data_IF_178653842606
#
_entry.id   IF_178653842606
#
_cell.length_a   1.000
_cell.length_b   1.000
_cell.length_c   1.000
_cell.angle_alpha   90.00
_cell.angle_beta   90.00
_cell.angle_gamma   90.00
#
_symmetry.space_group_name_H-M   'P 1'
#
loop_
_entity.id
_entity.type
_entity.pdbx_description
1 polymer ?
#
# COMPACT_ATOMS: atom_id res chain seq x y z
N UNK A 1 3.35 -18.74 -28.15
CA UNK A 1 4.32 -18.22 -26.78
C UNK A 1 3.48 -17.73 -25.64
N UNK A 2 4.10 -18.22 -24.60
CA UNK A 2 3.82 -17.84 -23.11
C UNK A 2 3.88 -16.06 -23.02
N UNK A 3 2.69 -15.79 -22.47
CA UNK A 3 2.62 -14.95 -21.93
C UNK A 3 4.11 -14.10 -21.37
N UNK A 4 5.19 -14.83 -20.97
CA UNK A 4 6.23 -14.16 -20.75
C UNK A 4 7.18 -13.74 -22.07
N UNK A 5 7.12 -14.65 -22.81
CA UNK A 5 7.64 -14.68 -24.11
C UNK A 5 7.18 -13.69 -24.86
N UNK A 6 5.67 -13.77 -25.00
CA UNK A 6 5.36 -12.91 -25.88
C UNK A 6 5.41 -11.01 -25.28
N UNK A 7 5.52 -10.64 -24.09
CA UNK A 7 6.17 -9.73 -23.68
C UNK A 7 7.20 -9.28 -23.66
N UNK A 8 7.79 -10.33 -23.56
CA UNK A 8 9.44 -10.11 -24.06
C UNK A 8 9.64 -9.60 -25.36
N UNK A 9 9.17 -10.02 -26.39
CA UNK A 9 9.60 -10.09 -27.74
C UNK A 9 8.88 -8.68 -27.69
N UNK A 10 7.72 -8.35 -27.63
CA UNK A 10 7.05 -6.82 -27.84
C UNK A 10 8.35 -6.01 -27.04
N UNK A 11 8.45 -5.83 -25.92
CA UNK A 11 9.46 -4.75 -25.49
C UNK A 11 11.02 -5.26 -25.86
N UNK A 12 11.12 -6.05 -26.50
CA UNK A 12 13.03 -6.02 -27.69
C UNK A 12 12.22 -6.20 -29.20
N UNK A 13 11.10 -5.13 -29.06
CA UNK A 13 10.98 -4.85 -30.74
C UNK A 13 10.59 -6.23 -31.67
N UNK A 14 10.70 -7.00 -31.12
CA UNK A 14 10.21 -8.23 -32.38
C UNK A 14 9.11 -8.14 -32.44
N UNK A 15 8.93 -9.95 -33.44
CA UNK A 15 7.18 -9.76 -33.77
C UNK A 15 6.83 -10.95 -32.90
N UNK A 16 6.16 -10.38 -31.83
CA UNK A 16 5.29 -11.63 -30.98
C UNK A 16 3.64 -12.33 -31.44
N UNK A 17 3.57 -13.23 -31.31
CA UNK A 17 2.28 -14.12 -31.71
C UNK A 17 1.36 -13.07 -31.83
N UNK A 18 0.98 -12.47 -31.04
CA UNK A 18 -0.19 -11.47 -30.33
C UNK A 18 0.63 -10.37 -30.00
N UNK A 19 -0.51 -8.88 -29.84
CA UNK A 19 -0.25 -8.00 -28.89
C UNK A 19 -0.43 -8.20 -27.49
N UNK A 20 0.84 -7.99 -26.71
CA UNK A 20 0.56 -8.51 -25.50
C UNK A 20 0.01 -7.50 -24.42
N UNK A 21 -1.55 -7.92 -23.59
CA UNK A 21 -2.35 -7.41 -22.82
C UNK A 21 -1.85 -7.37 -21.29
N UNK A 22 -2.07 -6.37 -20.69
CA UNK A 22 -1.90 -6.11 -19.36
C UNK A 22 -1.96 -4.17 -18.62
N UNK A 23 -3.12 -4.43 -17.62
CA UNK A 23 -3.12 -3.29 -17.28
C UNK A 23 -3.15 -3.63 -15.21
N UNK A 24 -2.54 -2.08 -14.93
CA UNK A 24 -2.90 -1.87 -13.35
C UNK A 24 -3.88 -1.12 -13.18
N UNK A 25 -4.64 -2.69 -12.86
CA UNK A 25 -6.11 -2.37 -12.12
C UNK A 25 -6.12 -1.38 -11.07
N UNK A 26 -7.21 -0.30 -10.55
CA UNK A 26 -7.40 -0.29 -9.74
C UNK A 26 -7.79 -1.11 -8.61
N UNK A 27 -7.58 -0.46 -7.34
CA UNK A 27 -7.78 -1.33 -6.14
C UNK A 27 -8.73 -1.41 -6.00
N UNK A 28 -10.22 -0.91 -5.93
CA UNK A 28 -11.40 -1.21 -5.63
C UNK A 28 -12.26 -2.18 -6.97
N UNK A 29 -11.24 -2.42 -7.95
CA UNK A 29 -11.61 -3.42 -9.06
C UNK A 29 -11.41 -5.17 -7.95
N UNK A 30 -10.17 -5.22 -7.35
CA UNK A 30 -9.74 -5.96 -6.69
C UNK A 30 -10.44 -6.23 -5.65
N UNK A 31 -10.93 -4.98 -5.27
CA UNK A 31 -11.84 -5.61 -3.73
C UNK A 31 -13.34 -6.25 -4.32
N UNK A 32 -13.72 -5.59 -5.67
CA UNK A 32 -15.06 -6.05 -5.65
C UNK A 32 -15.23 -7.46 -6.53
N UNK A 33 -14.07 -8.21 -6.91
CA UNK A 33 -14.11 -8.71 -7.79
C UNK A 33 -13.08 -10.25 -7.15
N UNK A 34 -12.88 -10.11 -6.15
CA UNK A 34 -11.96 -11.35 -5.75
C UNK A 34 -12.49 -11.91 -3.86
N UNK A 35 -12.30 -12.47 -3.30
CA UNK A 35 -13.02 -12.78 -2.36
C UNK A 35 -12.23 -12.68 -1.15
N UNK A 36 -11.43 -11.73 -0.77
CA UNK A 36 -10.81 -11.16 0.31
C UNK A 36 -11.28 -10.41 1.07
N UNK A 37 -10.43 -10.04 1.74
CA UNK A 37 -11.48 -8.47 2.60
C UNK A 37 -10.17 -7.44 1.55
N UNK A 38 -11.25 -6.24 1.25
CA UNK A 38 -10.06 -4.82 1.44
C UNK A 38 -9.04 -4.63 2.08
N UNK A 39 -8.98 -4.86 3.34
CA UNK A 39 -7.84 -4.79 4.08
C UNK A 39 -6.59 -5.07 4.04
N UNK A 40 -6.98 -6.90 3.90
CA UNK A 40 -6.11 -7.82 3.39
C UNK A 40 -5.24 -7.66 2.07
N UNK A 41 -6.73 -7.50 1.29
CA UNK A 41 -5.64 -7.45 -0.10
C UNK A 41 -4.68 -5.59 -0.30
N UNK A 42 -5.32 -4.76 0.89
CA UNK A 42 -4.11 -3.72 0.92
C UNK A 42 -3.19 -4.12 1.80
N UNK A 43 -2.64 -4.47 2.72
CA UNK A 43 -1.92 -4.86 3.93
C UNK A 43 -1.37 -5.97 4.02
N UNK A 44 -1.76 -7.07 3.29
CA UNK A 44 -1.12 -8.21 3.49
C UNK A 44 -0.56 -8.65 2.15
N UNK A 45 0.78 -9.15 1.88
CA UNK A 45 1.33 -9.12 0.65
C UNK A 45 1.01 -10.16 -0.24
N UNK A 46 0.81 -11.59 0.65
CA UNK A 46 0.91 -12.93 0.02
C UNK A 46 -1.07 -12.32 -0.37
N UNK A 47 -1.85 -12.07 0.42
CA UNK A 47 -2.98 -12.08 -0.09
C UNK A 47 -3.34 -11.39 -1.30
N UNK A 48 -2.74 -9.94 -1.59
CA UNK A 48 -2.31 -9.32 -2.73
C UNK A 48 -1.86 -9.93 -4.18
N UNK A 49 -0.75 -10.94 -3.61
CA UNK A 49 -0.24 -11.30 -4.48
C UNK A 49 -1.16 -12.86 -5.11
N UNK A 50 -2.11 -13.11 -4.13
CA UNK A 50 -3.21 -13.88 -5.03
C UNK A 50 -4.12 -13.13 -5.60
N UNK A 51 -4.63 -12.12 -5.25
CA UNK A 51 -5.54 -11.64 -6.04
C UNK A 51 -4.77 -11.16 -7.34
N UNK A 52 -3.59 -10.71 -7.30
CA UNK A 52 -2.93 -10.15 -9.04
C UNK A 52 -3.40 -11.32 -9.97
N UNK A 53 -2.83 -12.79 -9.36
CA UNK A 53 -2.38 -13.51 -10.20
C UNK A 53 -4.10 -14.12 -10.72
N UNK A 54 -5.47 -14.14 -9.59
CA UNK A 54 -6.41 -14.19 -9.54
C UNK A 54 -7.57 -13.82 -10.69
N UNK A 55 -6.73 -12.11 -10.56
CA UNK A 55 -7.14 -11.37 -11.78
C UNK A 55 -6.47 -11.54 -13.23
N UNK A 56 -5.37 -11.69 -13.29
CA UNK A 56 -4.13 -12.12 -14.60
C UNK A 56 -4.64 -13.33 -15.22
N UNK A 57 -5.24 -13.98 -14.59
CA UNK A 57 -5.77 -15.63 -14.75
C UNK A 57 -7.24 -15.47 -15.47
N UNK A 58 -7.86 -14.63 -14.83
CA UNK A 58 -9.40 -13.99 -15.43
C UNK A 58 -9.52 -13.96 -16.60
N UNK A 59 -8.83 -12.63 -16.87
CA UNK A 59 -8.41 -12.06 -17.91
C UNK A 59 -7.60 -11.99 -19.00
N UNK A 60 -7.01 -13.45 -18.64
CA UNK A 60 -5.89 -13.65 -19.64
C UNK A 60 -5.00 -12.70 -20.05
N UNK A 61 -4.55 -11.88 -19.18
CA UNK A 61 -3.64 -11.28 -19.04
C UNK A 61 -2.34 -11.35 -19.60
N UNK A 62 -1.08 -10.77 -20.01
CA UNK A 62 0.12 -11.30 -20.52
C UNK A 62 0.63 -11.02 -19.31
N UNK A 63 0.74 -10.41 -18.42
CA UNK A 63 1.41 -9.90 -17.11
C UNK A 63 1.31 -9.28 -16.12
N UNK A 64 1.24 -8.68 -15.02
CA UNK A 64 1.23 -8.18 -13.56
C UNK A 64 1.85 -6.71 -13.59
N UNK A 65 1.23 -6.13 -13.11
CA UNK A 65 1.55 -4.45 -13.16
C UNK A 65 1.31 -4.35 -11.52
N UNK A 66 2.29 -4.25 -10.42
CA UNK A 66 2.47 -4.18 -8.88
C UNK A 66 2.43 -3.04 -8.83
N UNK A 67 1.33 -2.76 -7.67
CA UNK A 67 0.84 -1.41 -7.66
C UNK A 67 0.52 -1.03 -5.80
N UNK A 68 0.94 -1.82 -5.19
CA UNK A 68 1.64 -1.66 -3.51
C UNK A 68 2.76 -2.25 -3.43
N UNK A 69 3.60 -1.72 -2.45
CA UNK A 69 4.49 -2.04 -2.07
C UNK A 69 4.47 -3.38 -0.41
N UNK A 70 5.17 -4.10 -0.71
CA UNK A 70 4.71 -5.06 0.63
C UNK A 70 4.89 -4.64 1.45
N UNK A 71 4.48 -5.61 3.01
CA UNK A 71 3.86 -5.29 4.37
C UNK A 71 4.81 -6.47 4.99
N UNK A 72 4.71 -6.06 6.27
CA UNK A 72 4.83 -6.74 7.37
C UNK A 72 3.68 -7.58 7.06
N UNK A 73 4.00 -9.02 7.67
CA UNK A 73 2.90 -9.98 7.09
C UNK A 73 1.99 -9.95 8.87
N UNK A 74 2.76 -9.35 9.87
CA UNK A 74 2.43 -9.11 11.42
C UNK A 74 1.46 -7.87 12.00
N UNK A 75 1.17 -7.34 10.33
CA UNK A 75 0.81 -5.92 10.19
C UNK A 75 -0.64 -6.12 11.32
N UNK A 76 -1.49 -7.03 11.24
CA UNK A 76 -2.43 -7.30 12.71
C UNK A 76 -1.98 -6.82 13.74
N UNK A 77 -0.89 -7.21 14.10
CA UNK A 77 -0.39 -6.92 15.15
C UNK A 77 -0.55 -5.64 15.83
N UNK A 78 0.00 -4.96 14.52
CA UNK A 78 0.02 -3.03 14.76
C UNK A 78 -1.78 -2.56 15.06
N UNK A 79 -2.76 -3.23 14.86
CA UNK A 79 -4.17 -2.58 15.18
C UNK A 79 -4.25 -2.73 16.82
N UNK A 80 -5.10 -1.52 17.26
CA UNK A 80 -5.86 -1.45 18.16
C UNK A 80 -7.20 -1.99 18.75
N UNK A 81 -7.96 -1.69 17.35
CA UNK A 81 -9.29 -2.42 17.18
C UNK A 81 -9.73 -2.03 16.03
N UNK A 82 -10.41 -3.22 15.45
CA UNK A 82 -11.06 -3.49 14.38
C UNK A 82 -12.93 -3.65 14.54
N UNK A 83 -13.38 -2.54 13.25
CA UNK A 83 -14.64 -2.41 12.96
C UNK A 83 -15.52 -3.22 11.51
N UNK A 84 -16.49 -3.18 11.35
CA UNK A 84 -17.05 -3.10 9.86
C UNK A 84 -18.69 -2.41 10.66
N UNK A 85 -18.58 -1.67 9.46
CA UNK A 85 -19.85 -1.00 9.38
C UNK A 85 -20.38 -0.57 7.95
N UNK A 86 -21.21 -0.95 7.65
CA UNK A 86 -22.14 -0.87 6.00
C UNK A 86 -20.80 -1.72 5.09
N UNK A 87 -20.51 -2.73 5.30
CA UNK A 87 -19.16 -3.19 4.16
C UNK A 87 -18.24 -2.16 4.03
N UNK A 88 -17.93 -1.38 5.00
CA UNK A 88 -16.69 -0.80 5.46
C UNK A 88 -15.80 -1.37 6.47
N UNK A 89 -14.83 -1.73 6.29
CA UNK A 89 -13.79 -1.64 7.47
C UNK A 89 -13.31 -0.19 7.94
N UNK A 90 -13.65 -0.27 9.32
CA UNK A 90 -12.80 0.83 10.31
C UNK A 90 -11.54 0.02 10.99
N UNK A 91 -10.41 0.59 10.76
CA UNK A 91 -9.25 0.14 11.59
C UNK A 91 -8.62 1.57 12.00
N UNK A 92 -8.38 1.17 13.48
CA UNK A 92 -7.89 1.68 14.35
C UNK A 92 -6.78 1.15 15.04
N UNK A 93 -5.48 2.50 14.73
CA UNK A 93 -3.65 1.82 14.86
C UNK A 93 -3.64 1.78 16.14
N UNK A 94 -2.87 1.07 16.83
CA UNK A 94 -1.89 1.63 18.17
C UNK A 94 -1.00 2.64 17.70
N UNK A 95 -1.01 3.45 19.03
CA UNK A 95 0.20 4.12 19.10
C UNK A 95 1.73 3.39 19.15
N UNK A 96 2.59 3.53 17.99
CA UNK A 96 4.15 2.83 18.23
C UNK A 96 4.87 3.71 17.90
N UNK A 97 4.83 5.04 18.14
CA UNK A 97 6.05 6.03 17.59
C UNK A 97 6.15 6.96 19.19
N UNK A 98 7.39 6.87 19.35
CA UNK A 98 8.00 6.91 20.98
C UNK A 98 8.45 8.13 20.75
N UNK A 99 7.58 8.93 19.79
CA UNK A 99 7.60 10.83 20.11
C UNK A 99 6.34 11.39 20.57
N UNK A 100 6.02 12.29 21.61
CA UNK A 100 5.27 13.26 22.27
C UNK A 100 3.85 13.29 21.46
N UNK A 101 3.64 12.96 20.05
CA UNK A 101 2.25 12.87 19.18
C UNK A 101 1.62 12.06 19.49
N UNK A 102 0.96 11.85 20.36
CA UNK A 102 0.05 10.31 20.68
C UNK A 102 -0.85 10.88 19.37
N UNK A 103 -1.34 10.21 18.45
CA UNK A 103 -2.12 10.17 17.65
C UNK A 103 -2.75 8.70 17.19
N UNK A 104 -3.47 7.84 17.75
CA UNK A 104 -4.61 6.86 17.14
C UNK A 104 -4.68 7.26 15.77
N UNK A 105 -3.76 6.94 14.82
CA UNK A 105 -4.27 6.61 13.27
C UNK A 105 -5.54 5.82 13.47
N UNK A 106 -6.28 6.24 12.36
CA UNK A 106 -7.28 5.57 11.55
C UNK A 106 -7.76 5.43 10.24
N UNK A 107 -7.89 4.36 9.70
CA UNK A 107 -7.79 3.99 8.10
C UNK A 107 -9.27 3.26 7.98
N UNK A 108 -9.97 3.70 7.30
CA UNK A 108 -11.11 3.47 6.67
C UNK A 108 -10.75 2.72 5.10
N UNK A 109 -11.47 1.70 5.34
CA UNK A 109 -11.20 0.89 3.84
C UNK A 109 -12.82 0.83 3.44
N UNK A 110 -12.94 1.37 2.45
CA UNK A 110 -14.30 1.26 1.52
C UNK A 110 -14.33 0.12 0.69
N UNK A 111 -15.54 -0.68 0.65
CA UNK A 111 -15.84 -1.83 -0.36
C UNK A 111 -15.24 -2.13 -1.88
N UNK A 112 -14.78 -0.90 -2.20
CA UNK A 112 -14.73 -0.82 -4.02
C UNK A 112 -13.52 0.31 -4.00
N UNK A 113 -13.11 1.34 -3.02
CA UNK A 113 -11.91 2.45 -3.10
C UNK A 113 -10.67 2.19 -2.41
N UNK A 114 -9.36 3.07 -2.28
CA UNK A 114 -8.91 3.57 -2.11
C UNK A 114 -9.09 3.58 -0.52
N UNK A 115 -8.58 2.83 0.89
CA UNK A 115 -8.39 3.53 2.03
C UNK A 115 -7.79 4.38 2.10
N UNK A 116 -8.19 5.19 2.89
CA UNK A 116 -8.26 6.67 3.66
C UNK A 116 -7.90 6.64 5.10
N UNK A 117 -6.58 7.29 5.20
CA UNK A 117 -5.66 7.35 6.19
C UNK A 117 -6.46 8.74 7.34
N UNK A 118 -6.38 8.58 8.51
CA UNK A 118 -6.79 9.84 8.94
C UNK A 118 -5.90 9.76 10.58
N UNK A 119 -6.37 11.48 11.11
CA UNK A 119 -6.07 11.61 12.44
C UNK A 119 -7.13 10.83 13.20
N UNK A 120 -7.05 10.95 13.85
CA UNK A 120 -8.34 10.21 15.29
C UNK A 120 -9.53 11.56 14.88
N UNK A 121 -10.66 10.87 15.13
CA UNK A 121 -12.19 11.78 14.81
C UNK A 121 -12.07 12.03 13.48
N UNK A 122 -11.54 11.36 12.69
CA UNK A 122 -11.31 11.24 10.86
C UNK A 122 -10.56 12.91 10.81
N UNK A 123 -10.14 13.66 11.10
CA UNK A 123 -9.18 15.02 10.81
C UNK A 123 -8.26 14.29 9.79
N UNK A 124 -7.97 15.24 8.93
CA UNK A 124 -7.04 15.18 7.87
C UNK A 124 -5.24 15.01 8.91
N UNK A 125 -4.71 14.12 7.49
CA UNK A 125 -3.05 13.79 8.20
C UNK A 125 -2.08 15.03 8.01
N UNK A 126 -1.42 15.08 8.54
CA UNK A 126 -0.30 16.75 8.85
C UNK A 126 0.04 16.16 7.81
N UNK A 127 0.65 17.58 6.92
CA UNK A 127 1.64 17.75 5.48
C UNK A 127 2.32 18.80 5.81
N UNK A 128 3.37 18.69 5.12
CA UNK A 128 4.15 19.93 5.07
C UNK A 128 4.04 21.02 4.26
N UNK A 129 4.36 22.10 5.01
CA UNK A 129 4.31 23.55 4.14
C UNK A 129 5.13 23.60 3.24
N UNK A 130 5.05 23.68 2.00
CA UNK A 130 5.95 23.32 1.03
C UNK A 130 6.86 25.28 1.27
N UNK A 131 5.91 26.13 2.25
CA UNK A 131 6.99 27.39 2.42
C UNK A 131 8.27 27.68 3.26
N UNK A 132 7.37 26.49 4.30
CA UNK A 132 8.59 26.22 5.67
C UNK A 132 8.90 25.36 6.20
N UNK A 133 9.21 24.12 5.21
CA UNK A 133 9.64 22.66 5.12
C UNK A 133 11.40 23.20 5.19
N UNK A 134 11.60 22.13 6.32
CA UNK A 134 13.14 22.18 5.78
C UNK A 134 13.45 20.92 5.40
N UNK A 135 13.55 20.79 4.27
CA UNK A 135 14.31 19.35 3.32
C UNK A 135 15.30 18.74 3.88
N UNK A 136 16.14 19.26 4.47
CA UNK A 136 17.28 18.64 4.88
C UNK A 136 16.56 17.72 6.41
N UNK A 137 15.67 18.47 7.11
CA UNK A 137 14.85 17.72 8.61
C UNK A 137 14.51 16.08 8.07
N UNK A 138 15.20 15.27 8.49
CA UNK A 138 14.76 13.66 8.18
C UNK A 138 13.28 13.93 8.78
N UNK A 139 12.72 14.36 9.95
CA UNK A 139 11.83 14.30 10.40
C UNK A 139 10.51 14.65 9.62
N UNK A 140 10.44 15.63 8.20
CA UNK A 140 9.70 15.89 7.34
C UNK A 140 9.51 14.77 6.62
N UNK A 141 10.30 13.63 6.16
CA UNK A 141 9.58 12.44 5.56
C UNK A 141 8.82 11.24 6.64
N UNK A 142 8.78 11.67 7.74
CA UNK A 142 7.75 11.16 8.78
C UNK A 142 6.37 11.60 8.78
N UNK A 143 6.36 12.79 8.35
CA UNK A 143 4.57 13.13 8.44
C UNK A 143 3.76 12.08 8.25
N UNK A 144 2.82 11.91 8.83
CA UNK A 144 1.49 10.73 8.47
C UNK A 144 1.45 10.70 7.37
N UNK A 145 0.66 12.24 6.55
CA UNK A 145 0.38 12.00 5.29
C UNK A 145 1.17 12.13 4.33
N UNK A 146 2.75 12.18 4.78
CA UNK A 146 4.05 12.07 3.65
C UNK A 146 3.91 10.36 3.72
N UNK A 147 3.59 9.93 4.56
CA UNK A 147 4.68 8.42 4.59
C UNK A 147 2.45 7.70 4.03
N UNK A 148 1.73 8.18 4.11
CA UNK A 148 0.46 7.48 3.73
C UNK A 148 0.98 7.49 2.10
N UNK A 149 0.94 8.86 1.79
CA UNK A 149 1.05 9.50 0.46
C UNK A 149 2.24 8.55 -0.58
N UNK A 150 2.86 8.28 0.01
CA UNK A 150 4.34 7.65 -0.75
C UNK A 150 4.45 5.51 -0.32
N UNK A 151 3.79 5.79 1.08
CA UNK A 151 4.05 3.73 1.09
C UNK A 151 2.81 3.43 1.81
N UNK A 152 1.57 4.22 1.39
CA UNK A 152 0.15 3.51 1.49
C UNK A 152 0.25 3.10 2.97
N UNK A 153 0.61 3.42 3.87
CA UNK A 153 0.76 2.80 5.75
C UNK A 153 0.68 3.76 6.44
N UNK A 154 -0.11 3.96 7.47
CA UNK A 154 -0.35 4.67 8.48
C UNK A 154 0.73 5.51 9.39
N UNK A 155 2.23 4.37 9.62
CA UNK A 155 3.24 4.62 10.07
C UNK A 155 4.48 3.18 9.69
N UNK A 156 5.50 3.90 9.31
CA UNK A 156 6.51 2.56 9.06
C UNK A 156 6.92 1.84 10.40
N UNK A 157 6.36 0.12 10.08
CA UNK A 157 6.35 -0.40 11.75
C UNK A 157 7.42 -1.22 12.19
N UNK A 158 8.51 -1.57 11.30
CA UNK A 158 9.60 -1.97 11.38
C UNK A 158 11.26 -0.77 10.95
N UNK A 159 11.00 0.10 11.02
CA UNK A 159 11.86 0.98 10.80
C UNK A 159 12.12 2.01 11.68
N UNK A 160 13.21 2.39 12.06
CA UNK A 160 13.69 2.82 13.61
C UNK A 160 13.14 4.52 13.28
N UNK A 161 12.69 4.95 13.99
CA UNK A 161 12.38 6.11 14.22
C UNK A 161 13.16 7.76 13.89
N UNK A 162 14.11 7.23 14.21
CA UNK A 162 15.27 7.94 13.73
C UNK A 162 16.48 7.81 12.33
N UNK A 163 16.02 6.89 12.06
CA UNK A 163 16.60 6.23 10.90
C UNK A 163 16.48 7.58 9.55
N UNK A 164 17.77 7.64 9.01
CA UNK A 164 17.58 8.05 7.24
C UNK A 164 16.93 7.18 6.58
N UNK A 165 15.72 7.52 5.74
CA UNK A 165 14.88 6.97 4.90
C UNK A 165 15.79 6.79 3.63
N UNK A 166 16.94 7.72 3.16
CA UNK A 166 17.84 7.63 2.37
C UNK A 166 18.91 6.68 2.65
N UNK A 167 18.74 6.00 3.93
CA UNK A 167 20.28 5.07 4.07
C UNK A 167 19.32 3.64 3.63
N UNK A 168 19.97 2.92 2.36
CA UNK A 168 18.90 2.19 2.49
C UNK A 168 19.41 0.62 3.29
N UNK A 169 20.71 0.64 3.88
CA UNK A 169 20.60 0.41 5.92
C UNK A 169 19.65 0.35 6.53
N UNK A 170 18.80 1.41 6.74
CA UNK A 170 17.74 1.49 7.34
C UNK A 170 16.43 0.94 7.19
N UNK A 171 16.31 -0.23 6.07
CA UNK A 171 15.08 -0.95 5.72
C UNK A 171 15.48 -2.49 6.51
N UNK A 172 14.23 -2.83 6.14
CA UNK A 172 14.43 -4.20 6.52
C UNK A 172 14.77 -5.00 5.28
N UNK A 173 15.24 -6.11 5.38
CA UNK A 173 15.48 -6.91 4.46
C UNK A 173 14.51 -7.82 3.38
N UNK A 174 13.33 -7.69 4.29
CA UNK A 174 12.20 -8.65 3.46
C UNK A 174 11.57 -7.67 2.52
#
# INVERSE_FOLDING_TARGET
>A
MNSKQRVLAAMNHRKPDRVPVMCQLALGHYFLHCDYRPSEIWFDSETFANALVELQQRYEFDGILVNLPGRPADWKNKLKSYKTIDNTEYLYWRDLALREHKSGLETIVPPNDNPQTYQSGQTGLERADYKSVDVNDPATYRLAGYIWNTWHIPQLWDIDSHADLSDPAAYPAW
#
